data_IF_231580755311
#
_entry.id   IF_231580755311
#
_cell.length_a   1.000
_cell.length_b   1.000
_cell.length_c   1.000
_cell.angle_alpha   90.00
_cell.angle_beta   90.00
_cell.angle_gamma   90.00
#
_symmetry.space_group_name_H-M   'P 1'
#
loop_
_entity.id
_entity.type
_entity.pdbx_description
1 polymer ?
#
# COMPACT_ATOMS: atom_id res chain seq x y z
N UNK A 1 -12.58 -25.37 31.58
CA UNK A 1 -11.73 -24.68 30.87
C UNK A 1 -12.46 -24.02 30.14
N UNK A 2 -11.16 -22.39 30.08
CA UNK A 2 -11.23 -21.32 29.25
C UNK A 2 -11.56 -21.46 27.75
N UNK A 3 -12.37 -20.97 26.97
CA UNK A 3 -11.69 -21.09 25.30
C UNK A 3 -11.97 -19.28 24.83
N UNK A 4 -10.18 -18.78 24.82
CA UNK A 4 -10.21 -17.77 24.42
C UNK A 4 -10.43 -17.37 23.20
N UNK A 5 -11.37 -16.81 21.90
CA UNK A 5 -11.32 -16.50 20.56
C UNK A 5 -12.36 -15.69 20.35
N UNK A 6 -11.76 -14.65 19.87
CA UNK A 6 -12.02 -13.45 19.40
C UNK A 6 -12.18 -12.02 20.22
N UNK A 7 -11.24 -11.62 20.96
CA UNK A 7 -11.16 -10.39 20.94
C UNK A 7 -9.47 -9.72 21.45
N UNK A 8 -9.25 -9.47 20.09
CA UNK A 8 -7.68 -9.07 19.78
C UNK A 8 -7.27 -7.98 18.64
N UNK A 9 -8.38 -7.27 18.46
CA UNK A 9 -7.64 -6.17 17.17
C UNK A 9 -8.05 -5.06 17.50
N UNK A 10 -9.55 -4.84 18.20
CA UNK A 10 -10.11 -3.68 18.55
C UNK A 10 -9.29 -2.68 19.89
N UNK A 11 -8.79 -3.64 20.53
CA UNK A 11 -8.73 -3.33 22.20
C UNK A 11 -7.02 -3.15 22.08
N UNK A 12 -6.32 -3.56 21.35
CA UNK A 12 -5.03 -3.09 21.09
C UNK A 12 -4.79 -1.62 20.13
N UNK A 13 -5.65 -1.00 19.23
CA UNK A 13 -5.72 -0.04 18.77
C UNK A 13 -6.12 1.63 20.16
N UNK A 14 -7.38 0.93 20.83
CA UNK A 14 -7.28 1.50 22.19
C UNK A 14 -6.83 1.89 23.03
N UNK A 15 -5.87 1.45 23.84
CA UNK A 15 -4.83 1.00 24.14
C UNK A 15 -3.29 1.70 24.03
N UNK A 16 -2.98 1.78 22.66
CA UNK A 16 -1.86 2.18 22.67
C UNK A 16 -1.80 3.99 22.41
N UNK A 17 -3.28 4.29 21.73
CA UNK A 17 -3.81 5.66 22.03
C UNK A 17 -3.75 6.32 23.68
N UNK A 18 -4.57 5.37 24.20
CA UNK A 18 -4.86 5.83 26.03
C UNK A 18 -2.82 6.32 26.62
N UNK A 19 -1.97 4.89 26.10
CA UNK A 19 -0.66 5.51 26.84
C UNK A 19 -0.18 6.47 26.15
N UNK A 20 -0.21 6.76 25.06
CA UNK A 20 0.28 8.11 24.44
C UNK A 20 -0.13 9.81 24.81
N UNK A 21 -1.89 9.49 24.88
CA UNK A 21 -2.23 10.74 26.03
C UNK A 21 -2.00 10.99 27.10
N UNK A 22 -1.66 9.75 28.26
CA UNK A 22 -1.43 9.75 29.85
C UNK A 22 -0.11 10.27 29.67
N UNK A 23 1.31 10.17 28.69
CA UNK A 23 2.44 10.27 28.72
C UNK A 23 2.82 11.74 28.61
N UNK A 24 1.89 12.50 28.02
CA UNK A 24 1.67 14.34 28.20
C UNK A 24 1.07 14.84 29.45
N UNK A 25 0.48 14.08 30.36
CA UNK A 25 0.12 14.59 31.62
C UNK A 25 0.89 14.61 32.57
N UNK A 26 1.69 13.55 32.52
CA UNK A 26 2.86 13.88 34.18
C UNK A 26 3.67 14.44 33.71
N UNK A 27 4.49 15.21 32.78
CA UNK A 27 5.35 16.05 32.65
C UNK A 27 4.98 17.42 33.50
N UNK A 28 5.02 17.27 34.77
CA UNK A 28 4.98 18.60 35.53
C UNK A 28 6.20 18.86 35.81
N UNK A 29 6.95 18.92 35.25
CA UNK A 29 8.46 19.57 35.52
C UNK A 29 8.75 20.79 36.77
N UNK A 30 9.15 20.53 37.87
CA UNK A 30 9.22 21.62 38.65
C UNK A 30 9.90 22.37 38.37
N UNK A 31 9.43 23.32 37.85
CA UNK A 31 10.22 24.98 37.76
C UNK A 31 10.72 25.79 38.72
N UNK A 32 11.60 25.21 39.57
CA UNK A 32 12.08 26.49 40.88
C UNK A 32 12.44 27.70 39.75
N UNK A 33 11.89 29.09 40.24
CA UNK A 33 12.04 30.30 39.63
C UNK A 33 13.54 30.31 40.30
N UNK A 34 14.45 30.03 40.05
CA UNK A 34 16.06 30.87 40.61
C UNK A 34 16.01 32.17 40.05
N UNK A 35 15.59 33.17 40.56
CA UNK A 35 15.77 34.28 40.37
C UNK A 35 17.25 35.14 40.35
N UNK A 36 17.64 35.19 38.87
CA UNK A 36 19.12 35.87 39.37
C UNK A 36 19.15 37.10 39.78
N UNK A 37 19.97 37.16 40.30
CA UNK A 37 20.14 38.85 40.77
C UNK A 37 20.25 39.30 42.38
N UNK A 38 21.05 39.30 42.78
CA UNK A 38 21.79 39.74 44.55
C UNK A 38 22.66 38.85 45.07
N UNK A 39 23.46 39.30 45.59
CA UNK A 39 24.53 38.91 45.94
C UNK A 39 24.04 38.85 47.61
N UNK A 40 24.87 37.31 48.33
CA UNK A 40 25.20 37.67 49.36
C UNK A 40 24.69 36.08 50.17
N UNK A 41 25.61 35.20 50.71
CA UNK A 41 25.30 34.06 51.58
C UNK A 41 24.75 34.44 53.15
N UNK A 42 23.21 34.51 53.15
CA UNK A 42 22.83 33.86 53.83
C UNK A 42 21.32 32.91 54.09
N UNK A 43 21.46 31.87 54.10
CA UNK A 43 20.50 30.80 54.24
C UNK A 43 19.39 31.70 55.40
N UNK A 44 18.79 32.13 55.45
CA UNK A 44 17.54 32.46 56.30
C UNK A 44 16.36 31.93 56.42
N UNK A 45 16.47 31.15 57.27
CA UNK A 45 15.25 30.17 57.78
C UNK A 45 13.95 31.33 58.35
N UNK A 46 12.76 31.57 57.28
CA UNK A 46 11.70 32.16 57.68
C UNK A 46 10.83 31.34 58.40
N UNK A 47 11.01 31.06 59.36
CA UNK A 47 10.23 30.47 60.49
C UNK A 47 8.92 31.14 60.39
N UNK A 48 7.84 30.06 59.70
CA UNK A 48 6.56 30.97 60.07
C UNK A 48 5.64 31.33 61.64
N UNK A 49 5.18 32.57 61.04
CA UNK A 49 4.72 33.22 62.60
C UNK A 49 3.23 32.08 62.88
N UNK A 50 2.93 31.51 63.98
CA UNK A 50 1.77 31.34 63.88
C UNK A 50 0.15 32.35 63.74
N UNK A 51 -0.16 32.62 62.69
CA UNK A 51 -1.50 33.08 62.01
C UNK A 51 -2.30 32.11 62.38
N UNK A 52 -3.66 32.96 63.02
CA UNK A 52 -4.47 32.84 63.40
C UNK A 52 -5.64 31.99 62.58
N UNK A 53 -6.00 30.46 62.71
CA UNK A 53 -6.82 30.10 61.78
C UNK A 53 -8.28 30.84 61.38
N UNK A 54 -8.05 30.95 60.01
CA UNK A 54 -9.59 31.67 59.37
C UNK A 54 -10.25 30.40 59.30
N UNK A 55 -11.59 30.89 59.34
CA UNK A 55 -12.90 29.66 59.13
C UNK A 55 -12.87 29.01 57.69
N UNK A 56 -12.25 28.18 57.35
CA UNK A 56 -12.48 27.44 56.42
C UNK A 56 -13.76 27.26 55.63
N UNK A 57 -14.23 28.28 54.71
CA UNK A 57 -15.44 28.25 54.23
C UNK A 57 -15.80 26.87 53.00
N UNK A 58 -16.73 26.01 53.15
CA UNK A 58 -17.17 24.86 52.71
C UNK A 58 -17.41 25.39 51.39
N UNK A 59 -16.81 24.40 50.60
CA UNK A 59 -16.34 24.50 49.11
C UNK A 59 -17.90 23.90 48.56
N UNK A 60 -18.93 24.28 47.37
CA UNK A 60 -19.80 24.13 47.19
C UNK A 60 -19.64 22.82 47.01
N UNK A 61 -20.48 21.74 46.67
CA UNK A 61 -20.75 20.28 46.18
C UNK A 61 -20.61 20.31 44.49
N UNK A 62 -19.99 19.35 44.19
CA UNK A 62 -20.42 19.49 42.60
C UNK A 62 -21.72 18.70 42.14
N UNK A 63 -22.24 20.00 41.33
CA UNK A 63 -23.74 19.33 40.82
C UNK A 63 -23.83 17.97 40.38
N UNK A 64 -24.82 17.31 40.22
CA UNK A 64 -25.00 15.92 39.09
C UNK A 64 -25.24 16.12 37.37
N UNK A 65 -24.04 15.51 36.92
CA UNK A 65 -24.48 15.49 35.79
C UNK A 65 -25.33 15.12 34.87
N UNK A 66 -25.85 15.42 34.04
CA UNK A 66 -27.13 14.67 33.42
C UNK A 66 -26.55 13.83 32.42
N UNK A 67 -27.54 12.77 32.74
CA UNK A 67 -27.16 11.40 32.30
C UNK A 67 -27.27 11.57 30.80
N UNK A 68 -26.40 10.62 29.48
CA UNK A 68 -26.54 11.30 28.10
C UNK A 68 -28.11 10.42 27.56
N UNK A 69 -28.59 10.83 26.67
CA UNK A 69 -29.90 10.42 26.40
C UNK A 69 -29.71 9.16 25.53
N UNK A 70 -30.45 7.76 25.29
CA UNK A 70 -30.17 6.75 24.34
C UNK A 70 -30.42 7.44 23.26
N UNK A 71 -29.14 6.58 22.26
CA UNK A 71 -29.12 6.75 20.87
C UNK A 71 -30.14 5.93 20.27
N UNK A 72 -30.71 6.45 19.29
CA UNK A 72 -31.88 5.35 18.74
C UNK A 72 -31.32 4.77 17.86
N UNK A 73 -31.78 3.42 17.49
CA UNK A 73 -31.51 1.92 17.02
C UNK A 73 -31.44 2.51 15.56
N UNK A 74 -30.93 1.88 14.66
CA UNK A 74 -30.50 2.12 13.37
C UNK A 74 -31.64 0.85 12.84
N UNK A 75 -32.76 1.72 11.77
CA UNK A 75 -33.59 1.06 11.05
C UNK A 75 -32.94 -0.12 10.20
N UNK A 76 -33.66 -1.60 10.28
CA UNK A 76 -33.22 -2.76 9.67
C UNK A 76 -33.21 -1.93 7.76
N UNK A 77 -31.45 -2.23 7.17
CA UNK A 77 -31.49 -1.93 5.73
C UNK A 77 -32.52 -2.77 5.09
N UNK A 78 -33.11 -2.74 3.65
CA UNK A 78 -33.99 -3.25 2.47
C UNK A 78 -32.98 -4.69 2.59
N UNK A 79 -33.65 -5.66 2.13
CA UNK A 79 -33.22 -6.93 2.27
C UNK A 79 -32.17 -6.48 0.30
N UNK A 80 -31.52 -7.07 -0.37
CA UNK A 80 -31.58 -7.32 -1.37
C UNK A 80 -32.17 -8.55 -2.30
N UNK A 81 -32.91 -7.88 -3.61
CA UNK A 81 -33.79 -8.34 -4.49
C UNK A 81 -32.69 -9.49 -5.06
N UNK A 82 -33.46 -11.11 -5.14
CA UNK A 82 -32.79 -11.88 -5.63
C UNK A 82 -32.18 -11.16 -7.09
N UNK A 83 -30.82 -12.09 -7.48
CA UNK A 83 -30.22 -11.86 -9.05
C UNK A 83 -30.74 -12.53 -9.91
N UNK A 84 -31.42 -11.88 -10.98
CA UNK A 84 -31.66 -12.85 -11.99
C UNK A 84 -30.65 -14.21 -12.58
N UNK A 85 -31.89 -15.32 -12.70
CA UNK A 85 -31.06 -16.55 -13.11
C UNK A 85 -30.13 -15.77 -14.30
N UNK A 86 -28.56 -16.81 -14.47
CA UNK A 86 -28.10 -16.62 -15.88
C UNK A 86 -29.14 -17.77 -17.11
N UNK A 87 -29.03 -16.84 -17.93
CA UNK A 87 -30.01 -17.65 -18.87
C UNK A 87 -28.43 -18.79 -19.78
N UNK A 88 -28.83 -19.62 -19.95
CA UNK A 88 -28.30 -20.99 -20.61
C UNK A 88 -27.45 -20.52 -21.64
N UNK A 89 -25.70 -20.75 -21.92
CA UNK A 89 -25.66 -20.06 -22.85
C UNK A 89 -25.56 -21.28 -23.55
N UNK A 90 -25.13 -20.76 -25.25
CA UNK A 90 -25.78 -21.46 -26.46
C UNK A 90 -24.78 -22.23 -26.53
N UNK A 91 -25.06 -23.68 -27.00
CA UNK A 91 -24.25 -24.92 -27.67
C UNK A 91 -23.53 -23.94 -28.82
N UNK A 92 -22.36 -24.24 -29.00
CA UNK A 92 -21.18 -24.25 -30.00
C UNK A 92 -21.93 -25.08 -31.48
N UNK A 93 -22.10 -24.53 -31.93
CA UNK A 93 -22.40 -24.80 -33.48
C UNK A 93 -21.22 -25.58 -33.95
N UNK A 94 -21.97 -26.91 -34.39
CA UNK A 94 -20.45 -27.71 -35.29
C UNK A 94 -19.50 -27.13 -36.37
N UNK A 95 -18.40 -27.03 -36.37
CA UNK A 95 -17.41 -26.46 -36.69
C UNK A 95 -17.15 -27.08 -38.03
N UNK A 96 -17.58 -26.76 -39.13
CA UNK A 96 -17.56 -26.91 -40.59
C UNK A 96 -16.04 -27.98 -41.20
N UNK A 97 -16.47 -29.14 -40.96
CA UNK A 97 -15.20 -29.91 -42.36
C UNK A 97 -13.97 -29.16 -42.78
N UNK A 98 -12.51 -29.04 -42.64
CA UNK A 98 -11.45 -28.65 -43.59
C UNK A 98 -12.51 -28.98 -44.67
N UNK A 99 -12.40 -28.09 -45.98
CA UNK A 99 -12.66 -28.57 -47.35
C UNK A 99 -10.80 -28.60 -47.67
N UNK A 100 -10.81 -29.95 -48.16
CA UNK A 100 -9.60 -30.48 -48.42
C UNK A 100 -9.06 -29.30 -49.63
N UNK A 101 -8.00 -28.40 -48.67
CA UNK A 101 -7.77 -27.42 -49.23
C UNK A 101 -6.59 -27.76 -50.47
N UNK A 102 -7.02 -27.38 -51.57
CA UNK A 102 -5.33 -27.65 -52.75
C UNK A 102 -3.99 -27.54 -52.70
N UNK A 103 -3.17 -28.63 -52.62
CA UNK A 103 -1.60 -28.29 -52.15
C UNK A 103 -0.92 -26.95 -52.49
N UNK A 104 -0.51 -26.19 -51.34
CA UNK A 104 -0.33 -24.82 -52.27
C UNK A 104 1.15 -25.10 -52.43
N UNK A 105 1.77 -24.43 -53.60
CA UNK A 105 2.98 -24.60 -54.00
C UNK A 105 4.05 -24.55 -52.98
N UNK A 106 4.77 -25.91 -53.43
CA UNK A 106 6.12 -25.83 -52.11
C UNK A 106 6.99 -24.72 -51.63
N UNK A 107 7.38 -24.55 -50.53
CA UNK A 107 7.68 -22.90 -49.22
C UNK A 107 9.27 -23.42 -50.49
N UNK A 108 9.71 -22.50 -50.88
CA UNK A 108 11.32 -22.03 -51.22
C UNK A 108 11.70 -22.12 -50.37
N UNK A 109 13.27 -23.35 -50.22
CA UNK A 109 14.08 -23.53 -49.15
C UNK A 109 15.13 -21.97 -48.81
N UNK A 110 14.09 -21.18 -47.95
CA UNK A 110 14.81 -20.00 -47.61
C UNK A 110 14.53 -19.15 -46.35
N UNK A 111 13.27 -19.18 -46.26
CA UNK A 111 13.28 -18.15 -45.42
C UNK A 111 11.60 -18.64 -44.07
N UNK A 112 11.75 -19.28 -42.76
CA UNK A 112 10.49 -19.33 -42.35
C UNK A 112 9.93 -17.95 -42.27
N UNK A 113 8.56 -17.92 -42.35
CA UNK A 113 7.57 -16.72 -42.13
C UNK A 113 8.33 -16.47 -40.34
N UNK A 114 8.28 -15.25 -40.20
CA UNK A 114 8.66 -14.21 -38.93
C UNK A 114 7.74 -14.86 -37.86
N UNK A 115 8.36 -15.81 -37.25
CA UNK A 115 7.58 -16.33 -35.87
C UNK A 115 8.06 -15.20 -35.20
N UNK A 116 6.79 -14.43 -34.57
CA UNK A 116 6.89 -13.02 -33.33
C UNK A 116 7.50 -14.04 -32.09
N UNK A 117 8.62 -14.20 -31.45
CA UNK A 117 9.33 -14.76 -30.51
C UNK A 117 9.11 -14.26 -29.51
N UNK A 118 7.82 -14.20 -28.53
CA UNK A 118 7.43 -13.89 -27.50
C UNK A 118 8.69 -14.57 -26.34
N UNK A 119 9.25 -13.95 -25.68
CA UNK A 119 10.23 -14.32 -24.33
C UNK A 119 9.73 -13.74 -23.29
N UNK A 120 9.78 -14.12 -22.06
CA UNK A 120 9.39 -13.81 -20.83
C UNK A 120 10.84 -14.17 -20.07
N UNK A 121 10.92 -13.21 -19.34
CA UNK A 121 11.47 -12.93 -18.26
C UNK A 121 11.46 -12.77 -16.73
N UNK A 122 11.65 -13.31 -15.41
CA UNK A 122 11.67 -13.20 -14.77
C UNK A 122 12.56 -12.57 -14.08
N UNK A 123 12.29 -11.75 -12.72
CA UNK A 123 13.37 -11.10 -11.99
C UNK A 123 12.55 -11.23 -10.48
N UNK A 124 13.60 -12.28 -9.61
CA UNK A 124 12.73 -12.14 -8.49
C UNK A 124 13.19 -10.78 -7.16
N UNK A 125 11.95 -10.17 -6.77
CA UNK A 125 12.55 -9.63 -5.86
C UNK A 125 12.80 -9.86 -4.73
N UNK A 126 11.29 -10.81 -4.06
CA UNK A 126 11.12 -11.20 -2.70
C UNK A 126 11.60 -10.61 -1.44
N UNK A 127 11.16 -9.50 -1.84
CA UNK A 127 11.36 -8.54 -0.23
C UNK A 127 10.21 -7.57 0.00
N UNK A 128 10.28 -6.99 0.82
CA UNK A 128 9.87 -5.52 0.78
C UNK A 128 10.34 -4.60 0.05
N UNK A 129 9.94 -3.41 -0.36
CA UNK A 129 10.34 -2.31 -1.09
C UNK A 129 9.66 -1.23 -0.63
N UNK A 130 10.96 0.02 -0.30
CA UNK A 130 9.59 1.06 0.01
C UNK A 130 10.46 2.32 -0.63
N UNK A 131 9.60 3.25 -1.49
CA UNK A 131 9.63 4.20 -2.64
C UNK A 131 10.87 4.13 -2.86
N UNK A 132 11.46 3.07 -3.92
CA UNK A 132 12.42 2.40 -4.78
C UNK A 132 12.45 2.05 -6.44
N UNK A 133 13.60 2.81 -7.09
CA UNK A 133 13.22 2.47 -8.33
C UNK A 133 14.18 1.20 -9.37
N UNK A 134 13.75 0.47 -9.61
CA UNK A 134 14.09 -0.76 -10.73
C UNK A 134 14.41 0.08 -11.52
N UNK A 135 15.78 -0.40 -12.29
CA UNK A 135 16.24 -0.16 -13.54
C UNK A 135 15.75 -1.62 -14.22
N UNK A 136 15.24 -1.73 -15.75
CA UNK A 136 14.88 -2.39 -16.02
C UNK A 136 16.09 -2.97 -16.70
N UNK A 137 17.10 -2.67 -17.47
CA UNK A 137 18.40 -2.80 -18.13
C UNK A 137 19.17 -4.15 -16.51
N UNK A 138 18.57 -3.48 -15.57
CA UNK A 138 19.69 -4.30 -14.20
C UNK A 138 18.85 -5.24 -14.07
N UNK A 139 17.41 -5.43 -14.18
CA UNK A 139 16.44 -6.93 -14.00
C UNK A 139 16.01 -8.04 -15.00
N UNK A 140 16.58 -7.26 -16.10
CA UNK A 140 16.71 -8.01 -17.42
C UNK A 140 18.33 -8.89 -17.51
N UNK A 141 19.20 -7.84 -17.26
CA UNK A 141 20.74 -8.31 -17.34
C UNK A 141 20.84 -8.25 -19.21
N UNK A 142 21.77 -8.95 -19.42
CA UNK A 142 22.60 -9.07 -20.92
C UNK A 142 21.64 -9.67 -22.00
N UNK A 143 21.61 -9.28 -23.38
CA UNK A 143 21.20 -10.12 -23.82
C UNK A 143 19.62 -9.55 -24.54
N UNK A 144 19.02 -8.67 -24.35
CA UNK A 144 17.96 -8.14 -24.74
C UNK A 144 17.38 -6.69 -25.00
N UNK A 145 18.38 -6.31 -25.95
CA UNK A 145 18.57 -4.85 -26.58
C UNK A 145 18.21 -5.22 -28.06
N UNK A 146 17.85 -6.56 -28.21
CA UNK A 146 16.78 -6.62 -29.69
C UNK A 146 15.63 -7.12 -29.52
N UNK A 147 14.85 -6.63 -28.27
CA UNK A 147 13.52 -7.04 -27.85
C UNK A 147 12.61 -5.80 -27.25
N UNK A 148 11.55 -5.63 -27.61
CA UNK A 148 10.92 -4.66 -27.30
C UNK A 148 9.80 -5.31 -25.80
N UNK A 149 9.47 -4.57 -24.67
CA UNK A 149 9.63 -5.14 -23.76
C UNK A 149 7.55 -4.89 -24.61
N UNK A 150 6.66 -5.88 -24.01
CA UNK A 150 5.14 -5.74 -24.46
C UNK A 150 4.08 -5.25 -22.84
N UNK A 151 4.60 -6.18 -21.68
CA UNK A 151 4.28 -5.65 -20.92
C UNK A 151 5.14 -6.27 -20.13
N UNK A 152 4.76 -5.52 -18.79
CA UNK A 152 5.54 -5.66 -17.15
C UNK A 152 4.42 -5.70 -16.22
N UNK A 153 4.33 -7.46 -15.74
CA UNK A 153 3.84 -7.65 -14.11
C UNK A 153 4.60 -7.82 -13.48
N UNK A 154 4.14 -7.05 -11.79
CA UNK A 154 5.03 -6.94 -10.62
C UNK A 154 3.78 -7.34 -9.81
N UNK A 155 3.85 -9.01 -9.31
CA UNK A 155 3.47 -10.00 -8.54
C UNK A 155 4.01 -9.48 -6.90
N UNK A 156 2.82 -8.95 -6.26
CA UNK A 156 2.71 -7.93 -5.33
C UNK A 156 1.91 -9.13 -3.73
N UNK A 157 2.36 -8.83 -2.34
CA UNK A 157 1.45 -9.70 -1.52
C UNK A 157 0.30 -8.64 -1.06
N UNK A 158 -0.71 -9.23 -0.45
CA UNK A 158 -2.19 -8.61 -0.05
C UNK A 158 -2.01 -7.76 0.61
N UNK A 159 -0.94 -7.89 1.54
CA UNK A 159 -0.82 -6.46 2.34
C UNK A 159 -0.01 -5.45 1.74
N UNK A 160 0.48 -5.26 0.60
CA UNK A 160 0.83 -4.18 -0.36
C UNK A 160 0.44 -3.04 -0.36
N UNK A 161 0.75 -2.06 -0.17
CA UNK A 161 0.08 -0.61 -0.88
C UNK A 161 1.10 0.47 -1.38
N UNK A 162 0.98 0.71 -2.80
CA UNK A 162 1.83 1.05 -3.25
C UNK A 162 1.12 1.66 -4.67
N UNK A 163 1.75 2.74 -5.10
CA UNK A 163 1.44 3.35 -6.46
C UNK A 163 2.76 2.79 -7.61
N UNK A 164 2.88 1.68 -8.30
CA UNK A 164 4.19 1.08 -9.26
C UNK A 164 3.65 2.10 -10.90
N UNK A 165 4.66 2.49 -11.04
CA UNK A 165 4.88 3.84 -12.65
C UNK A 165 5.95 3.00 -13.57
N UNK A 166 5.47 3.13 -14.34
CA UNK A 166 6.53 3.09 -15.64
C UNK A 166 6.93 4.25 -16.09
N UNK A 167 8.48 4.78 -15.95
CA UNK A 167 8.80 5.80 -16.98
C UNK A 167 10.32 5.45 -18.03
N UNK A 168 10.24 6.29 -18.52
CA UNK A 168 11.07 6.50 -19.78
C UNK A 168 11.41 7.57 -19.92
N UNK A 169 13.06 7.90 -19.54
CA UNK A 169 13.83 8.73 -19.59
C UNK A 169 13.17 10.09 -18.14
N UNK A 170 12.87 9.58 -17.34
CA UNK A 170 12.08 9.95 -16.40
C UNK A 170 10.66 10.69 -16.70
N UNK A 171 10.32 10.60 -17.49
CA UNK A 171 8.30 10.88 -18.22
C UNK A 171 7.89 9.90 -17.59
N UNK A 172 6.30 9.96 -17.06
CA UNK A 172 5.97 9.15 -16.72
C UNK A 172 5.43 8.58 -18.24
N UNK A 173 4.73 7.05 -18.13
CA UNK A 173 4.36 6.35 -19.23
C UNK A 173 2.87 5.48 -18.65
N UNK A 174 3.05 4.52 -17.69
CA UNK A 174 2.01 4.31 -17.04
C UNK A 174 1.89 4.48 -15.44
N UNK A 175 0.83 4.53 -14.66
CA UNK A 175 0.84 4.33 -13.18
C UNK A 175 -0.33 3.39 -13.04
N UNK A 176 -0.03 2.26 -11.68
CA UNK A 176 -1.70 1.77 -11.50
C UNK A 176 -1.59 1.90 -9.77
N UNK A 177 -2.29 2.08 -9.20
CA UNK A 177 -2.12 1.77 -7.68
C UNK A 177 -2.63 0.07 -7.20
N UNK A 178 -1.91 -0.16 -6.32
CA UNK A 178 -2.28 -1.61 -5.82
C UNK A 178 -2.24 -1.60 -4.29
N UNK A 179 -3.47 -2.37 -3.81
CA UNK A 179 -3.96 -2.36 -2.54
C UNK A 179 -3.81 -4.34 -1.94
N UNK A 180 -2.78 -4.97 -3.36
CA UNK A 180 -2.34 -6.05 -2.73
C UNK A 180 -2.39 -7.16 -3.95
N UNK A 181 -2.79 -6.45 -5.35
CA UNK A 181 -3.26 -7.43 -6.60
C UNK A 181 -2.16 -6.74 -7.63
N UNK A 182 -1.74 -8.19 -8.48
CA UNK A 182 -0.72 -7.49 -9.21
C UNK A 182 -1.15 -6.69 -10.08
N UNK A 183 0.11 -5.54 -10.55
CA UNK A 183 0.39 -5.11 -11.34
C UNK A 183 0.58 -5.44 -12.71
N UNK A 184 -0.15 -4.73 -13.67
CA UNK A 184 0.23 -4.79 -14.97
C UNK A 184 0.10 -3.36 -15.66
N UNK A 185 1.80 -3.12 -15.76
CA UNK A 185 2.19 -1.63 -17.03
C UNK A 185 2.18 -2.02 -18.34
N UNK A 186 2.06 -1.37 -19.08
CA UNK A 186 2.02 -0.87 -20.81
C UNK A 186 3.09 -0.19 -20.90
N UNK A 187 4.11 -0.52 -21.28
CA UNK A 187 5.08 0.79 -22.34
C UNK A 187 4.13 0.81 -23.69
N UNK A 188 3.24 1.88 -23.18
CA UNK A 188 2.51 2.21 -24.59
C UNK A 188 2.51 3.26 -25.23
N UNK A 189 4.07 2.88 -26.11
CA UNK A 189 4.12 3.45 -27.29
C UNK A 189 5.65 2.67 -28.14
N UNK A 190 5.12 2.63 -29.73
CA UNK A 190 5.69 2.29 -30.51
C UNK A 190 6.83 2.58 -30.76
N UNK A 191 7.09 3.32 -29.85
CA UNK A 191 8.84 3.93 -30.19
C UNK A 191 9.64 3.05 -29.57
N UNK A 192 11.20 2.88 -30.08
CA UNK A 192 12.13 2.29 -29.57
C UNK A 192 12.64 2.69 -28.74
N UNK A 193 12.72 1.95 -27.49
CA UNK A 193 13.33 2.38 -25.94
C UNK A 193 14.30 1.56 -25.78
N UNK A 194 15.59 2.10 -25.97
CA UNK A 194 16.80 1.14 -24.97
C UNK A 194 16.35 0.85 -23.31
N UNK A 195 16.26 0.04 -23.26
CA UNK A 195 16.28 -0.44 -21.41
C UNK A 195 17.40 0.05 -20.47
N UNK A 196 18.08 0.56 -21.18
CA UNK A 196 18.43 1.66 -20.14
C UNK A 196 17.86 3.46 -19.68
N UNK A 197 17.01 2.98 -20.37
CA UNK A 197 16.31 4.63 -19.77
C UNK A 197 15.02 4.23 -19.13
N UNK A 198 14.33 3.09 -18.95
CA UNK A 198 13.01 2.38 -18.40
C UNK A 198 13.80 2.32 -17.23
N UNK A 199 12.36 2.93 -16.37
CA UNK A 199 12.28 2.45 -14.69
C UNK A 199 11.17 2.34 -14.11
N UNK A 200 10.78 0.96 -13.29
CA UNK A 200 9.76 0.75 -12.65
C UNK A 200 10.34 1.40 -10.92
N UNK A 201 9.47 2.72 -11.70
CA UNK A 201 9.01 3.16 -9.91
C UNK A 201 8.25 3.17 -8.90
N UNK A 202 8.37 2.26 -7.62
CA UNK A 202 7.27 1.63 -6.74
C UNK A 202 7.31 3.05 -5.57
N UNK A 203 6.28 3.37 -5.25
CA UNK A 203 5.92 4.95 -4.16
C UNK A 203 5.00 4.38 -3.30
N UNK A 204 5.36 3.96 -2.00
CA UNK A 204 5.01 3.58 -1.03
C UNK A 204 5.30 1.89 -0.15
N UNK A 205 4.87 1.10 0.13
CA UNK A 205 5.66 -0.24 0.34
C UNK A 205 4.51 -0.95 -0.21
N UNK A 206 5.43 -1.66 -0.84
CA UNK A 206 4.89 -3.19 -1.06
C UNK A 206 6.09 -4.35 -0.92
N UNK A 207 5.15 -5.51 -0.99
CA UNK A 207 6.03 -7.35 -0.84
C UNK A 207 6.25 -6.85 -2.45
N UNK A 208 7.24 -7.07 -2.69
CA UNK A 208 7.42 -7.88 -4.48
C UNK A 208 7.90 -9.11 -4.37
N UNK A 209 7.14 -10.17 -5.09
CA UNK A 209 7.77 -11.14 -4.90
C UNK A 209 9.12 -11.48 -5.95
N UNK A 210 8.35 -10.93 -7.35
CA UNK A 210 9.22 -11.00 -8.73
C UNK A 210 8.14 -9.86 -9.50
N UNK A 211 9.05 -9.58 -10.83
CA UNK A 211 8.47 -8.79 -12.28
C UNK A 211 9.05 -9.54 -12.85
N UNK A 212 7.89 -9.50 -13.72
CA UNK A 212 7.74 -10.24 -15.25
C UNK A 212 7.78 -9.25 -16.33
N UNK A 213 8.66 -9.50 -17.01
CA UNK A 213 8.44 -8.93 -18.63
C UNK A 213 8.15 -9.51 -19.87
N UNK A 214 6.98 -9.85 -20.23
CA UNK A 214 7.14 -9.97 -21.79
C UNK A 214 7.40 -9.61 -22.87
N UNK A 215 8.44 -9.67 -23.89
CA UNK A 215 9.23 -9.32 -24.65
C UNK A 215 8.74 -9.70 -25.72
N UNK A 216 9.80 -9.26 -27.23
CA UNK A 216 9.36 -9.52 -28.22
C UNK A 216 10.56 -9.60 -28.79
N UNK A 217 10.88 -10.30 -29.87
CA UNK A 217 12.11 -10.06 -30.46
C UNK A 217 12.01 -9.21 -31.96
N UNK A 218 12.79 -8.24 -31.95
CA UNK A 218 12.99 -7.22 -32.94
C UNK A 218 13.35 -8.39 -34.15
N UNK A 219 13.05 -7.92 -35.59
CA UNK A 219 13.33 -8.30 -37.22
C UNK A 219 14.22 -6.82 -37.75
#
# INVERSE_FOLDING_TARGET
MFNNKSISSKLTLVSTVAIMTVSLLNVQTAYGYVVPGGDSNKVTAVVPRPGNPQPIRPTPEPRPIPRPSPTPVPSPRPQPDPRPYPRPTPRPYPVPYPTPGYPYPYPYPGYPPPVNYTQYKTSYINRWVYSENFYVDSLLGYGYSGYRLKTIRVDVSGDSAATVSLLINGQLIDMKYTSGSDVYLYPNSYGYYDTSSLRISVNGAAYIYNIVFELERRY
#
